data_IF_510167494070
#
_entry.id   IF_510167494070
#
_cell.length_a   1.000
_cell.length_b   1.000
_cell.length_c   1.000
_cell.angle_alpha   90.00
_cell.angle_beta   90.00
_cell.angle_gamma   90.00
#
_symmetry.space_group_name_H-M   'P 1'
#
loop_
_entity.id
_entity.type
_entity.pdbx_description
1 polymer ?
#
# COMPACT_ATOMS: atom_id res chain seq x y z
N UNK A 1 -31.45 14.78 -14.63
CA UNK A 1 -30.53 13.45 -14.70
C UNK A 1 -31.06 12.08 -14.01
N UNK A 2 -31.05 11.47 -14.49
CA UNK A 2 -30.87 9.83 -13.73
C UNK A 2 -29.71 9.54 -13.29
N UNK A 3 -30.20 8.94 -11.78
CA UNK A 3 -29.30 8.19 -10.93
C UNK A 3 -28.29 6.64 -11.68
N UNK A 4 -27.48 7.01 -11.66
CA UNK A 4 -26.41 5.66 -12.51
C UNK A 4 -25.53 5.08 -11.67
N UNK A 5 -25.84 3.98 -11.65
CA UNK A 5 -25.35 2.73 -11.00
C UNK A 5 -23.50 2.77 -11.25
N UNK A 6 -22.76 2.44 -10.12
CA UNK A 6 -21.18 2.37 -10.09
C UNK A 6 -20.28 0.90 -9.72
N UNK A 7 -20.36 0.38 -10.82
CA UNK A 7 -19.20 -0.94 -10.41
C UNK A 7 -17.99 -0.67 -9.67
N UNK A 8 -17.97 -1.15 -9.02
CA UNK A 8 -16.44 -0.26 -8.45
C UNK A 8 -15.05 -1.67 -8.92
N UNK A 9 -14.04 -1.94 -9.19
CA UNK A 9 -13.10 -2.55 -9.29
C UNK A 9 -12.46 -3.80 -7.92
N UNK A 10 -13.19 -3.24 -7.53
CA UNK A 10 -12.87 -3.96 -6.07
C UNK A 10 -13.27 -5.14 -6.31
N UNK A 11 -12.45 -6.39 -5.58
CA UNK A 11 -13.17 -7.77 -5.26
C UNK A 11 -13.70 -7.71 -3.77
N UNK A 12 -15.16 -7.85 -3.37
CA UNK A 12 -15.36 -8.33 -2.41
C UNK A 12 -15.08 -8.97 -1.11
N UNK A 13 -14.20 -9.96 -1.82
CA UNK A 13 -13.43 -11.48 -1.09
C UNK A 13 -12.57 -11.14 -0.76
N UNK A 14 -11.38 -10.44 -1.75
CA UNK A 14 -9.58 -9.69 -1.52
C UNK A 14 -10.30 -8.65 -0.34
N UNK A 15 -10.65 -8.01 -0.55
CA UNK A 15 -10.80 -6.57 0.38
C UNK A 15 -11.32 -7.01 1.79
N UNK A 16 -11.93 -8.31 2.06
CA UNK A 16 -12.64 -9.12 3.12
C UNK A 16 -11.34 -9.72 3.67
N UNK A 17 -10.77 -10.23 2.98
CA UNK A 17 -9.43 -10.81 3.16
C UNK A 17 -8.24 -10.78 3.83
N UNK A 18 -8.33 -9.06 2.73
CA UNK A 18 -6.77 -8.13 2.85
C UNK A 18 -7.69 -7.41 4.38
N UNK A 19 -8.68 -6.98 4.57
CA UNK A 19 -9.27 -6.01 5.87
C UNK A 19 -8.60 -6.87 7.14
N UNK A 20 -9.02 -8.22 7.08
CA UNK A 20 -8.80 -9.40 7.90
C UNK A 20 -7.19 -9.27 8.76
N UNK A 21 -6.76 -9.74 7.60
CA UNK A 21 -5.38 -9.91 7.96
C UNK A 21 -4.60 -8.30 8.27
N UNK A 22 -4.95 -7.29 7.53
CA UNK A 22 -4.19 -6.23 7.88
C UNK A 22 -4.38 -6.06 9.49
N UNK A 23 -6.18 -5.87 10.43
CA UNK A 23 -6.65 -5.92 11.33
C UNK A 23 -5.58 -6.59 12.36
N UNK A 24 -5.75 -7.93 12.07
CA UNK A 24 -4.77 -8.68 12.80
C UNK A 24 -3.69 -8.87 12.86
N UNK A 25 -2.78 -8.06 12.23
CA UNK A 25 -1.36 -7.90 12.49
C UNK A 25 -1.25 -6.69 13.05
N UNK A 26 -1.92 -5.42 12.75
CA UNK A 26 -1.93 -4.33 13.09
C UNK A 26 -2.05 -4.53 15.02
N UNK A 27 -3.49 -5.35 15.06
CA UNK A 27 -3.87 -5.86 16.59
C UNK A 27 -2.64 -6.63 17.37
N UNK A 28 -1.84 -7.25 16.55
CA UNK A 28 -0.87 -8.68 17.04
C UNK A 28 -0.04 -7.35 17.81
N UNK A 29 1.06 -6.41 16.68
CA UNK A 29 1.86 -5.47 17.20
C UNK A 29 1.97 -4.56 17.67
N UNK A 30 0.64 -4.03 17.89
CA UNK A 30 -0.17 -2.94 19.14
C UNK A 30 0.36 -1.89 18.15
N UNK A 31 0.46 -1.50 17.04
CA UNK A 31 0.55 -0.77 15.80
C UNK A 31 -0.69 0.42 15.95
N UNK A 32 0.15 1.63 15.73
CA UNK A 32 -1.01 2.92 15.75
C UNK A 32 -2.36 2.72 14.88
N UNK A 33 -1.26 2.34 13.04
CA UNK A 33 -2.60 2.24 12.37
C UNK A 33 -1.69 1.74 10.94
N UNK A 34 -2.29 1.06 10.20
CA UNK A 34 -1.60 0.28 8.96
C UNK A 34 -2.63 0.13 7.58
N UNK A 35 -2.28 0.16 6.49
CA UNK A 35 -2.72 0.42 5.24
C UNK A 35 -2.46 -0.68 4.11
N UNK A 36 -2.70 -1.00 3.82
CA UNK A 36 -3.10 -2.20 2.59
C UNK A 36 -3.65 -1.74 1.22
N UNK A 37 -2.84 -1.81 0.21
CA UNK A 37 -3.32 -1.17 -1.24
C UNK A 37 -3.10 -3.07 -1.94
N UNK A 38 -3.91 -3.44 -3.25
CA UNK A 38 -3.67 -4.53 -3.63
C UNK A 38 -4.20 -4.42 -5.25
N UNK A 39 -3.45 -4.65 -5.98
CA UNK A 39 -3.60 -4.19 -7.48
C UNK A 39 -3.40 -5.29 -8.36
N UNK A 40 -4.04 -4.89 -9.43
CA UNK A 40 -3.80 -6.38 -10.25
C UNK A 40 -2.75 -5.88 -11.25
N UNK A 41 -1.73 -6.16 -11.89
CA UNK A 41 -0.50 -6.18 -12.55
C UNK A 41 -0.83 -5.71 -13.79
N UNK A 42 -1.57 -6.33 -14.71
CA UNK A 42 -1.82 -6.62 -16.13
C UNK A 42 -2.96 -5.03 -16.43
N UNK A 43 -3.83 -4.78 -15.48
CA UNK A 43 -4.98 -3.71 -15.40
C UNK A 43 -4.91 -2.80 -14.75
N UNK A 44 -4.03 -2.72 -14.11
CA UNK A 44 -4.07 -1.74 -13.08
C UNK A 44 -5.22 -1.52 -12.24
N UNK A 45 -6.03 -2.12 -12.04
CA UNK A 45 -7.80 -2.25 -10.99
C UNK A 45 -6.82 -2.13 -9.36
N UNK A 46 -7.32 -1.96 -8.80
CA UNK A 46 -7.37 -1.57 -7.11
C UNK A 46 -8.43 -2.88 -6.69
N UNK A 47 -7.74 -3.85 -6.29
CA UNK A 47 -8.80 -4.81 -6.27
C UNK A 47 -8.90 -4.82 -4.58
N UNK A 48 -8.23 -4.45 -3.97
CA UNK A 48 -8.72 -4.23 -2.32
C UNK A 48 -7.84 -3.16 -1.86
N UNK A 49 -8.37 -2.25 -0.91
CA UNK A 49 -8.15 -1.05 -0.52
C UNK A 49 -8.44 -0.88 1.48
N UNK A 50 -7.40 -1.02 1.93
CA UNK A 50 -7.63 -1.57 3.05
C UNK A 50 -6.96 -0.54 4.09
N UNK A 51 -7.44 -0.01 5.46
CA UNK A 51 -6.74 0.83 6.35
C UNK A 51 -7.01 0.33 7.72
N UNK A 52 -6.61 0.01 8.43
CA UNK A 52 -6.70 0.12 10.06
C UNK A 52 -5.95 1.22 11.20
N UNK A 53 -7.22 1.19 12.08
CA UNK A 53 -8.19 0.78 12.12
C UNK A 53 -9.38 1.91 11.41
N UNK A 54 -10.61 1.55 11.47
CA UNK A 54 -11.76 1.46 10.60
C UNK A 54 -13.12 2.09 11.60
N UNK A 55 -14.00 2.12 10.88
CA UNK A 55 -15.26 2.42 11.19
C UNK A 55 -16.35 1.85 10.64
N UNK A 56 -17.47 1.89 11.35
CA UNK A 56 -18.77 1.49 10.41
C UNK A 56 -19.47 2.85 9.83
N UNK A 57 -19.43 2.61 8.73
CA UNK A 57 -20.01 3.65 7.73
C UNK A 57 -21.64 3.63 7.95
N UNK A 58 -22.73 2.59 8.62
CA UNK A 58 -23.84 2.82 8.71
C UNK A 58 -23.86 3.31 9.93
N UNK A 59 -22.81 3.53 10.99
CA UNK A 59 -23.15 4.31 12.36
C UNK A 59 -21.96 5.13 12.65
N UNK A 60 -21.94 6.44 12.40
CA UNK A 60 -20.93 7.51 13.15
C UNK A 60 -20.40 7.50 14.43
N UNK A 61 -21.97 7.55 15.31
CA UNK A 61 -21.75 7.55 16.71
C UNK A 61 -20.37 7.07 17.15
N UNK A 62 -19.76 7.84 17.95
CA UNK A 62 -18.22 7.53 18.80
C UNK A 62 -16.98 7.99 17.89
N UNK A 63 -17.35 7.56 16.37
CA UNK A 63 -16.21 7.64 15.48
C UNK A 63 -14.98 8.38 16.03
N UNK A 64 -13.83 8.17 15.90
CA UNK A 64 -12.90 9.40 16.09
C UNK A 64 -12.82 9.62 14.33
N UNK A 65 -12.32 10.99 14.38
CA UNK A 65 -11.98 11.71 12.87
C UNK A 65 -10.86 10.76 12.27
N UNK A 66 -10.37 10.66 13.14
CA UNK A 66 -8.75 10.01 12.85
C UNK A 66 -8.81 8.82 11.78
N UNK A 67 -9.84 7.70 12.74
CA UNK A 67 -10.51 6.44 12.01
C UNK A 67 -10.88 6.49 10.45
N UNK A 68 -11.65 7.63 10.33
CA UNK A 68 -12.29 7.71 8.94
C UNK A 68 -11.30 8.29 7.72
N UNK A 69 -10.04 8.29 8.07
CA UNK A 69 -8.96 8.51 7.29
C UNK A 69 -8.64 7.69 6.07
N UNK A 70 -8.47 7.81 5.05
CA UNK A 70 -7.91 6.78 4.12
C UNK A 70 -6.63 7.25 3.89
N UNK A 71 -5.98 6.04 5.02
CA UNK A 71 -4.09 6.39 5.07
C UNK A 71 -3.75 6.23 3.29
N UNK A 72 -4.18 4.89 2.98
CA UNK A 72 -3.29 4.57 1.83
C UNK A 72 -3.59 5.79 0.58
N UNK A 73 -4.32 6.51 0.75
CA UNK A 73 -4.08 7.78 -0.32
C UNK A 73 -3.96 9.42 0.14
N UNK A 74 -4.09 9.45 1.54
CA UNK A 74 -3.50 11.02 2.33
C UNK A 74 -3.09 10.82 3.23
N UNK A 75 -1.70 9.37 3.74
CA UNK A 75 -0.53 9.59 4.15
C UNK A 75 0.57 9.54 3.32
N UNK A 76 1.65 10.60 3.79
CA UNK A 76 3.12 9.77 2.72
C UNK A 76 3.90 9.30 3.56
N UNK A 77 4.92 8.77 3.54
CA UNK A 77 6.02 8.33 3.76
C UNK A 77 6.95 8.23 3.24
N UNK A 78 8.09 8.23 3.90
CA UNK A 78 9.65 7.62 2.92
C UNK A 78 9.32 6.13 2.32
N UNK A 79 10.01 6.24 1.16
CA UNK A 79 9.49 4.64 0.70
C UNK A 79 10.75 3.47 1.12
N UNK A 80 11.67 4.19 1.61
CA UNK A 80 12.93 3.45 2.20
C UNK A 80 13.24 2.47 1.07
N UNK A 81 13.91 1.18 1.24
CA UNK A 81 14.07 0.53 0.43
C UNK A 81 13.06 -0.49 -0.76
N UNK A 82 11.84 0.19 -0.61
CA UNK A 82 11.06 -0.31 -1.84
C UNK A 82 11.59 0.29 -2.86
N UNK A 83 12.14 1.76 -2.94
CA UNK A 83 12.57 2.09 -4.05
C UNK A 83 13.89 1.78 -5.03
N UNK A 84 15.13 1.10 -4.31
CA UNK A 84 16.03 0.79 -4.28
C UNK A 84 16.10 -0.31 -5.77
N UNK A 85 15.10 -1.03 -6.37
CA UNK A 85 14.63 -1.97 -7.58
C UNK A 85 14.94 -0.91 -8.28
N UNK A 86 14.43 0.00 -8.50
CA UNK A 86 14.31 1.22 -10.23
C UNK A 86 15.53 1.88 -9.85
N UNK A 87 16.61 2.11 -8.93
CA UNK A 87 18.15 2.26 -9.12
C UNK A 87 18.80 1.06 -9.84
N UNK A 88 18.30 -0.27 -9.45
CA UNK A 88 19.27 -0.66 -10.06
C UNK A 88 18.76 -1.02 -11.67
N UNK A 89 17.25 -1.20 -11.55
CA UNK A 89 16.90 -1.36 -13.31
C UNK A 89 17.43 0.10 -14.26
N UNK A 90 17.56 1.30 -13.35
CA UNK A 90 17.85 2.38 -14.16
C UNK A 90 19.18 2.23 -14.31
N UNK A 91 20.16 1.63 -13.39
CA UNK A 91 21.61 1.25 -13.56
C UNK A 91 22.18 0.01 -14.88
N UNK A 92 21.44 -0.51 -14.85
CA UNK A 92 21.36 -2.00 -15.72
C UNK A 92 21.11 -1.61 -17.50
N UNK A 93 19.80 -0.51 -17.13
CA UNK A 93 19.67 0.11 -18.60
C UNK A 93 20.31 1.22 -19.22
N UNK A 94 20.90 1.90 -18.27
CA UNK A 94 22.08 2.90 -18.46
C UNK A 94 23.38 2.01 -18.65
N UNK A 95 23.96 0.93 -18.50
CA UNK A 95 24.56 0.08 -18.68
C UNK A 95 26.30 0.69 -17.99
N UNK A 96 25.67 1.03 -16.52
CA UNK A 96 26.44 1.81 -15.45
C UNK A 96 27.02 0.30 -14.97
N UNK A 97 26.57 -1.05 -14.89
CA UNK A 97 26.60 -2.19 -14.40
C UNK A 97 25.87 -3.30 -15.34
N UNK A 98 26.33 -4.64 -14.99
CA UNK A 98 25.94 -5.73 -15.75
C UNK A 98 25.59 -6.38 -14.85
N UNK A 99 25.07 -7.62 -14.94
CA UNK A 99 24.49 -8.53 -14.11
C UNK A 99 25.60 -9.77 -13.53
N UNK A 100 26.94 -9.19 -14.07
CA UNK A 100 28.18 -9.98 -13.28
C UNK A 100 28.71 -9.24 -12.90
N UNK A 101 28.73 -7.53 -12.76
CA UNK A 101 29.38 -6.40 -12.02
C UNK A 101 29.23 -6.46 -10.53
N UNK A 102 30.43 -6.85 -9.89
CA UNK A 102 30.57 -7.11 -8.13
C UNK A 102 31.00 -5.88 -7.88
N UNK A 103 30.22 -5.29 -7.36
CA UNK A 103 30.33 -3.82 -6.35
C UNK A 103 30.67 -3.85 -5.23
N UNK A 104 32.08 -2.99 -5.04
CA UNK A 104 32.23 -2.54 -3.60
C UNK A 104 31.30 -2.22 -2.58
N UNK A 105 30.88 -2.89 -1.73
CA UNK A 105 29.53 -2.62 -0.34
C UNK A 105 30.12 -2.39 0.58
N UNK A 106 31.32 -1.83 1.17
CA UNK A 106 31.87 -1.67 2.06
C UNK A 106 31.36 -0.40 2.43
N UNK A 107 31.37 -0.05 3.76
CA UNK A 107 30.57 1.43 4.33
C UNK A 107 32.02 2.48 3.91
N UNK A 108 31.31 3.23 3.76
CA UNK A 108 32.19 4.52 2.59
C UNK A 108 31.40 6.34 3.47
N UNK A 109 32.34 7.10 3.24
CA UNK A 109 31.68 8.34 3.60
C UNK A 109 31.65 9.26 1.93
N UNK A 110 30.91 10.27 1.83
CA UNK A 110 30.86 10.71 0.85
C UNK A 110 31.64 12.27 0.67
#
# INVERSE_FOLDING_TARGET
QAAHNLALSIDERLQALVYRELNNAVAFNKAESGSAVLVDVNTGEVLAMANSPSYNPNNFAGTAKDTMRNRAITDVFEPGSTVKPMVVMTALQRGIVNENTVLNTVPYRI
#
